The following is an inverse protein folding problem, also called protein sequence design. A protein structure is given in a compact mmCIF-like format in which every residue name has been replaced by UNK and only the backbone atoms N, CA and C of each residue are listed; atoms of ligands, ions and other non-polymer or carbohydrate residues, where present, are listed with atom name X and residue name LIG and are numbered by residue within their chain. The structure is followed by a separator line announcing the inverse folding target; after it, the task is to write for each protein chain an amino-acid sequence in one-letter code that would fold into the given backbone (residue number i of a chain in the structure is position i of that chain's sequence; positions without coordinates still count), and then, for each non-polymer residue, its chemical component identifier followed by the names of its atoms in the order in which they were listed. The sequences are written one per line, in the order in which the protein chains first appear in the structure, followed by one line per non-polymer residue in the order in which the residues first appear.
data_IF_224973922549
#
_entry.id   IF_224973922549
#
_cell.length_a   1.000
_cell.length_b   1.000
_cell.length_c   1.000
_cell.angle_alpha   90.00
_cell.angle_beta   90.00
_cell.angle_gamma   90.00
#
_symmetry.space_group_name_H-M   'P 1'
#
loop_
_entity.id
_entity.type
_entity.pdbx_description
1 polymer ?
#
# COMPACT_ATOMS: atom_id res chain seq x y z
N UNK A 1 -19.40 28.12 -7.35
CA UNK A 1 -19.14 27.97 -8.54
C UNK A 1 -20.65 28.23 -9.21
N UNK A 2 -21.60 27.54 -8.25
CA UNK A 2 -23.15 27.17 -8.73
C UNK A 2 -23.80 28.88 -9.24
N UNK A 3 -23.30 30.22 -8.82
CA UNK A 3 -23.95 31.19 -8.96
C UNK A 3 -23.25 31.29 -10.41
N UNK A 4 -22.00 31.13 -10.56
CA UNK A 4 -21.48 31.46 -11.84
C UNK A 4 -20.80 30.21 -12.49
N UNK A 5 -22.44 30.04 -12.88
CA UNK A 5 -22.20 28.40 -14.21
C UNK A 5 -21.34 28.70 -15.37
N UNK A 6 -20.52 28.52 -15.45
CA UNK A 6 -19.87 28.07 -16.94
C UNK A 6 -19.88 27.15 -17.71
N UNK A 7 -20.76 26.86 -18.72
CA UNK A 7 -20.76 26.05 -19.45
C UNK A 7 -19.50 25.51 -20.34
N UNK A 8 -19.01 26.59 -20.62
CA UNK A 8 -17.50 26.22 -21.31
C UNK A 8 -16.40 25.84 -20.27
N UNK A 9 -16.53 25.80 -19.01
CA UNK A 9 -15.27 24.94 -18.06
C UNK A 9 -16.08 23.83 -17.80
N UNK A 10 -15.34 22.33 -18.32
CA UNK A 10 -15.79 21.07 -18.35
C UNK A 10 -15.92 20.63 -16.87
N UNK A 11 -14.53 21.34 -16.25
CA UNK A 11 -14.92 20.86 -14.55
C UNK A 11 -15.92 21.82 -13.81
N UNK A 12 -16.66 22.50 -14.25
CA UNK A 12 -17.53 23.41 -14.34
C UNK A 12 -18.81 22.42 -12.93
N UNK A 13 -19.05 21.50 -13.36
CA UNK A 13 -20.29 20.64 -12.94
C UNK A 13 -19.25 20.18 -11.28
N UNK A 14 -17.98 19.42 -12.14
CA UNK A 14 -17.38 18.78 -10.43
C UNK A 14 -16.97 19.96 -9.44
N UNK A 15 -16.71 21.03 -9.87
CA UNK A 15 -16.72 22.45 -8.54
C UNK A 15 -18.07 22.52 -8.03
N UNK A 16 -19.27 22.74 -8.63
CA UNK A 16 -20.26 23.17 -7.91
C UNK A 16 -20.35 21.42 -6.75
N UNK A 17 -20.51 20.37 -7.74
CA UNK A 17 -20.47 19.10 -6.59
C UNK A 17 -19.66 19.36 -5.39
N UNK A 18 -18.61 19.40 -5.54
CA UNK A 18 -17.13 19.85 -4.70
C UNK A 18 -17.43 20.93 -3.59
N UNK A 19 -18.34 21.89 -4.00
CA UNK A 19 -18.80 23.19 -3.32
C UNK A 19 -19.87 22.55 -2.41
N UNK A 20 -21.07 21.82 -3.07
CA UNK A 20 -21.92 21.42 -2.64
C UNK A 20 -21.76 19.93 -1.30
N UNK A 21 -20.74 19.45 -1.64
CA UNK A 21 -20.07 18.44 -0.44
C UNK A 21 -19.57 19.11 0.92
N UNK A 22 -18.67 20.04 0.26
CA UNK A 22 -18.50 20.53 1.63
C UNK A 22 -19.24 21.94 2.43
N UNK A 23 -20.75 21.80 1.89
CA UNK A 23 -21.95 22.14 2.71
C UNK A 23 -22.02 21.00 3.56
N UNK A 24 -22.34 19.91 3.21
CA UNK A 24 -23.08 19.34 3.39
C UNK A 24 -22.03 18.64 4.57
N UNK A 25 -20.88 18.66 4.66
CA UNK A 25 -20.14 18.53 5.57
C UNK A 25 -20.42 19.32 6.68
N UNK A 26 -20.42 20.50 6.71
CA UNK A 26 -20.69 21.94 7.57
C UNK A 26 -21.86 21.15 8.03
N UNK A 27 -23.33 20.95 7.21
CA UNK A 27 -24.88 20.38 7.77
C UNK A 27 -23.80 19.31 9.00
N UNK A 28 -23.26 18.59 8.89
CA UNK A 28 -23.19 17.16 8.91
C UNK A 28 -22.52 17.43 10.86
N UNK A 29 -21.62 18.45 10.62
CA UNK A 29 -20.36 19.45 11.82
C UNK A 29 -21.84 19.82 12.46
N UNK A 30 -22.71 20.44 12.63
CA UNK A 30 -24.02 21.12 12.59
C UNK A 30 -24.51 19.92 13.71
N UNK A 31 -25.01 18.72 13.15
CA UNK A 31 -25.63 17.70 14.08
C UNK A 31 -24.58 17.00 14.92
N UNK A 32 -23.32 17.09 14.49
CA UNK A 32 -21.97 16.49 15.41
C UNK A 32 -22.28 17.38 16.99
N UNK A 33 -22.36 18.76 16.93
CA UNK A 33 -22.78 19.30 18.12
C UNK A 33 -23.56 18.74 18.93
N UNK A 34 -24.67 18.18 19.02
CA UNK A 34 -25.19 17.32 19.92
C UNK A 34 -24.24 16.47 20.77
N UNK A 35 -23.57 16.42 20.44
CA UNK A 35 -22.83 15.47 21.43
C UNK A 35 -21.64 16.12 21.71
N UNK A 36 -20.79 16.30 22.89
CA UNK A 36 -19.76 17.62 23.31
C UNK A 36 -18.55 16.30 23.08
N UNK A 37 -18.42 15.03 23.23
CA UNK A 37 -17.37 14.56 22.83
C UNK A 37 -16.72 13.92 21.67
N UNK A 38 -18.21 13.77 20.65
CA UNK A 38 -17.60 13.44 19.15
C UNK A 38 -17.24 15.17 18.83
N UNK A 39 -17.73 16.20 19.46
CA UNK A 39 -17.38 17.65 18.94
C UNK A 39 -15.50 17.97 19.36
N UNK A 40 -15.71 17.28 20.59
CA UNK A 40 -14.27 17.48 21.15
C UNK A 40 -13.25 16.72 20.18
N UNK A 41 -13.45 15.38 19.56
CA UNK A 41 -12.84 14.90 18.45
C UNK A 41 -12.00 15.96 17.39
N UNK A 42 -13.78 15.96 16.76
CA UNK A 42 -13.44 16.76 15.50
C UNK A 42 -12.99 18.22 15.89
N UNK A 43 -12.64 19.07 16.53
CA UNK A 43 -12.31 20.14 17.31
C UNK A 43 -10.92 20.13 17.39
N UNK A 44 -10.39 18.96 17.95
CA UNK A 44 -8.83 18.47 17.98
C UNK A 44 -7.91 18.42 16.54
N UNK A 45 -8.81 17.34 15.78
CA UNK A 45 -8.18 17.27 14.36
C UNK A 45 -8.36 18.50 13.83
N UNK A 46 -9.28 19.15 13.86
CA UNK A 46 -9.87 20.20 13.09
C UNK A 46 -8.38 21.81 13.30
N UNK A 47 -7.95 21.61 14.73
CA UNK A 47 -6.61 22.12 14.80
C UNK A 47 -5.55 22.01 13.86
N UNK A 48 -4.92 20.82 13.60
CA UNK A 48 -4.28 20.09 12.87
C UNK A 48 -4.56 20.10 11.28
N UNK A 49 -3.73 21.12 10.52
CA UNK A 49 -4.14 21.77 8.45
C UNK A 49 -4.46 20.35 8.29
N UNK A 50 -2.69 19.21 8.31
CA UNK A 50 -3.14 18.54 7.62
C UNK A 50 -4.40 17.14 7.88
N UNK A 51 -4.69 16.89 8.17
CA UNK A 51 -5.97 16.76 8.54
C UNK A 51 -7.51 17.21 8.65
N UNK A 52 -7.74 18.33 9.14
CA UNK A 52 -8.70 18.96 9.22
C UNK A 52 -9.02 19.64 7.72
N UNK A 53 -8.09 20.20 6.51
CA UNK A 53 -8.79 19.77 5.55
C UNK A 53 -9.38 18.65 4.55
N UNK A 54 -8.41 17.64 5.06
CA UNK A 54 -8.81 16.03 4.45
C UNK A 54 -9.56 15.54 5.15
N UNK A 55 -10.52 15.77 6.15
CA UNK A 55 -11.44 15.14 6.75
C UNK A 55 -12.83 15.57 6.34
N UNK A 56 -13.80 13.89 6.30
CA UNK A 56 -15.20 13.94 6.34
C UNK A 56 -15.79 13.48 7.94
N UNK A 57 -17.40 13.66 7.53
CA UNK A 57 -18.02 13.37 8.78
C UNK A 57 -19.62 13.10 8.60
N UNK A 58 -19.78 12.02 9.07
CA UNK A 58 -21.61 11.37 8.94
C UNK A 58 -21.72 11.49 10.45
N UNK A 59 -22.97 12.43 11.10
CA UNK A 59 -23.46 11.94 11.77
C UNK A 59 -25.47 11.30 11.51
N UNK A 60 -25.32 9.91 12.62
CA UNK A 60 -26.18 9.29 12.10
C UNK A 60 -27.51 10.18 12.70
N UNK A 61 -29.15 9.49 12.46
CA UNK A 61 -29.82 10.01 12.82
C UNK A 61 -30.28 9.58 14.75
N UNK A 62 -30.46 10.42 15.43
CA UNK A 62 -30.89 10.10 16.63
C UNK A 62 -31.87 9.14 16.71
N UNK A 63 -31.79 8.31 17.63
CA UNK A 63 -32.43 7.11 18.26
C UNK A 63 -33.67 7.90 19.06
N UNK A 64 -35.01 7.42 18.16
CA UNK A 64 -36.05 8.20 18.88
C UNK A 64 -36.62 7.43 20.52
N UNK A 65 -35.84 6.12 21.03
CA UNK A 65 -35.95 5.51 21.64
C UNK A 65 -34.74 5.75 23.03
N UNK A 66 -33.34 5.74 22.69
CA UNK A 66 -32.29 6.41 23.48
C UNK A 66 -31.93 7.06 23.60
N UNK A 67 -32.21 8.08 22.15
CA UNK A 67 -31.44 9.29 21.83
C UNK A 67 -30.05 9.30 21.65
N UNK A 68 -29.43 8.42 21.26
CA UNK A 68 -27.67 7.95 21.19
C UNK A 68 -28.23 7.90 19.45
N UNK A 69 -26.92 8.42 18.98
CA UNK A 69 -26.96 8.23 17.14
C UNK A 69 -25.31 7.76 16.93
N UNK A 70 -24.93 7.06 16.17
CA UNK A 70 -23.74 7.03 15.64
C UNK A 70 -23.31 7.81 14.77
N UNK A 71 -21.77 8.09 14.95
CA UNK A 71 -20.89 8.66 13.96
C UNK A 71 -19.41 7.52 13.15
N UNK A 72 -19.14 8.53 12.00
CA UNK A 72 -18.13 8.32 11.63
C UNK A 72 -17.62 9.26 10.73
N UNK A 73 -15.75 9.42 10.93
CA UNK A 73 -14.89 10.51 10.84
C UNK A 73 -14.17 9.34 9.66
N UNK A 74 -13.88 10.14 8.78
CA UNK A 74 -13.01 9.47 7.15
C UNK A 74 -11.74 10.23 7.06
N UNK A 75 -10.97 10.55 7.34
CA UNK A 75 -9.19 10.61 7.06
C UNK A 75 -8.40 10.69 6.21
N UNK A 76 -8.50 11.39 5.19
CA UNK A 76 -7.16 11.43 4.06
C UNK A 76 -5.82 11.15 4.93
N UNK A 77 -5.13 10.56 4.85
CA UNK A 77 -3.62 10.04 5.46
C UNK A 77 -2.54 11.24 5.19
N UNK A 78 -1.88 11.88 5.69
CA UNK A 78 -1.07 12.35 4.90
C UNK A 78 0.38 11.77 4.69
N UNK A 79 0.33 10.64 4.39
CA UNK A 79 1.14 9.77 4.04
C UNK A 79 1.75 9.90 2.43
N UNK A 80 2.88 9.94 1.92
CA UNK A 80 3.68 9.96 0.49
C UNK A 80 4.02 8.55 0.27
N UNK A 81 3.07 8.52 -0.50
CA UNK A 81 3.29 7.41 -1.53
C UNK A 81 3.83 7.53 -2.92
N UNK A 82 4.19 8.84 -3.21
CA UNK A 82 4.86 9.10 -4.99
C UNK A 82 5.97 8.28 -5.06
N UNK A 83 6.01 7.22 -4.75
CA UNK A 83 7.22 6.28 -4.84
C UNK A 83 7.12 5.04 -4.53
N UNK A 84 6.13 5.19 -4.59
CA UNK A 84 5.65 3.29 -4.50
C UNK A 84 5.61 2.69 -5.58
N UNK A 85 6.10 1.42 -6.14
CA UNK A 85 6.19 1.15 -7.44
C UNK A 85 4.96 0.50 -8.16
N UNK A 86 5.06 1.19 -9.20
CA UNK A 86 3.96 0.93 -10.81
C UNK A 86 3.57 -1.05 -10.41
N UNK A 87 2.69 -1.43 -11.05
CA UNK A 87 1.98 -2.55 -10.82
C UNK A 87 0.76 -2.92 -12.32
N UNK A 88 0.89 -3.59 -13.01
CA UNK A 88 -0.05 -3.92 -13.85
C UNK A 88 -1.14 -4.54 -13.17
N UNK A 89 -2.53 -3.78 -13.86
CA UNK A 89 -3.46 -4.49 -13.95
C UNK A 89 -3.62 -5.61 -14.85
N UNK A 90 -4.95 -6.16 -14.53
CA UNK A 90 -5.39 -7.16 -15.44
C UNK A 90 -6.15 -6.64 -16.62
N UNK A 91 -6.75 -5.39 -16.68
CA UNK A 91 -7.51 -4.58 -17.69
C UNK A 91 -6.52 -3.36 -17.80
N UNK A 92 -5.87 -2.93 -18.67
CA UNK A 92 -5.10 -1.97 -18.66
C UNK A 92 -5.72 -0.83 -19.29
N UNK A 93 -7.14 -1.02 -19.62
CA UNK A 93 -7.69 0.21 -19.36
C UNK A 93 -8.38 0.80 -18.11
N UNK A 94 -8.18 -0.09 -16.87
CA UNK A 94 -8.49 0.62 -15.82
C UNK A 94 -7.40 1.60 -14.82
N UNK A 95 -7.94 2.58 -14.13
CA UNK A 95 -7.27 3.40 -14.02
C UNK A 95 -7.37 3.05 -12.05
N UNK A 96 -6.28 2.84 -11.79
CA UNK A 96 -6.29 2.27 -10.37
C UNK A 96 -6.57 3.56 -9.49
N UNK A 97 -6.54 4.81 -9.32
CA UNK A 97 -7.10 6.09 -9.17
C UNK A 97 -6.11 6.81 -8.75
N UNK A 98 -6.39 7.77 -7.60
CA UNK A 98 -4.68 8.17 -7.00
C UNK A 98 -4.71 7.36 -5.80
N UNK A 99 -3.41 7.64 -5.54
CA UNK A 99 -2.80 7.03 -4.62
C UNK A 99 -2.91 7.57 -3.04
N UNK A 100 -4.34 6.76 -2.10
CA UNK A 100 -4.98 7.70 -0.87
C UNK A 100 -4.86 5.92 -0.08
N UNK A 101 -4.65 6.53 1.25
CA UNK A 101 -5.06 5.89 1.96
C UNK A 101 -6.44 6.61 3.14
N UNK A 102 -7.29 5.57 3.50
CA UNK A 102 -8.33 6.59 4.13
C UNK A 102 -8.79 6.22 5.29
N UNK A 103 -8.33 6.41 6.70
CA UNK A 103 -9.25 5.62 7.87
C UNK A 103 -10.44 6.05 8.49
N UNK A 104 -11.79 5.20 8.01
CA UNK A 104 -12.68 5.30 8.53
C UNK A 104 -12.83 5.14 9.88
N UNK A 105 -13.15 5.83 10.92
CA UNK A 105 -13.47 5.59 12.41
C UNK A 105 -15.03 5.44 12.55
N UNK A 106 -15.80 4.38 13.06
CA UNK A 106 -17.33 4.62 13.48
C UNK A 106 -17.57 4.47 14.24
N UNK A 107 -18.08 5.25 15.26
CA UNK A 107 -18.35 5.36 16.91
C UNK A 107 -20.10 4.75 16.61
N UNK A 108 -20.27 3.69 17.70
CA UNK A 108 -21.35 2.98 17.77
C UNK A 108 -22.47 4.13 18.39
N UNK A 109 -22.04 4.76 19.80
CA UNK A 109 -22.48 5.56 20.85
C UNK A 109 -21.86 7.04 20.55
N UNK A 110 -22.46 7.58 21.64
CA UNK A 110 -22.17 8.86 21.47
C UNK A 110 -20.82 9.18 22.66
N UNK A 111 -20.67 8.36 23.43
CA UNK A 111 -19.62 8.65 24.42
C UNK A 111 -18.64 7.91 24.05
N UNK A 112 -18.23 7.60 22.53
CA UNK A 112 -16.91 6.60 22.18
C UNK A 112 -16.57 5.56 23.29
N UNK A 113 -17.53 4.54 23.47
CA UNK A 113 -16.97 3.26 24.13
C UNK A 113 -16.89 2.17 23.26
N UNK A 114 -17.75 2.02 21.86
CA UNK A 114 -17.77 1.40 20.77
C UNK A 114 -17.41 1.66 19.40
N UNK A 115 -16.12 1.88 19.39
CA UNK A 115 -15.24 2.40 18.35
C UNK A 115 -14.54 1.41 17.12
N UNK A 116 -14.60 1.68 16.06
CA UNK A 116 -14.33 0.54 14.80
C UNK A 116 -13.93 1.82 13.78
N UNK A 117 -12.54 1.05 13.72
CA UNK A 117 -11.34 1.73 13.04
C UNK A 117 -11.08 0.46 11.63
N UNK A 118 -11.16 1.60 10.45
CA UNK A 118 -11.07 0.64 9.09
C UNK A 118 -10.18 1.40 8.52
N UNK A 119 -8.67 0.92 7.95
CA UNK A 119 -7.82 1.14 6.80
C UNK A 119 -8.50 0.76 5.44
N UNK A 120 -8.41 2.03 5.12
CA UNK A 120 -8.87 1.65 3.22
C UNK A 120 -7.53 2.15 2.65
N UNK A 121 -7.07 1.43 1.62
CA UNK A 121 -5.73 1.64 0.60
C UNK A 121 -6.02 1.71 -0.58
N UNK A 122 -5.90 2.21 -1.76
CA UNK A 122 -5.98 2.02 -3.29
C UNK A 122 -5.36 1.15 -3.52
N UNK A 123 -5.55 0.94 -4.81
CA UNK A 123 -5.08 -0.75 -5.41
C UNK A 123 -3.72 -0.54 -4.98
N UNK A 124 -3.11 0.31 -5.67
CA UNK A 124 -1.05 0.52 -5.47
C UNK A 124 -0.74 0.31 -4.62
N UNK A 125 -1.36 0.91 -3.30
CA UNK A 125 -0.78 0.59 -2.05
C UNK A 125 -1.03 -0.52 -1.22
N UNK A 126 -2.18 -1.26 -1.35
CA UNK A 126 -3.21 -2.59 -1.44
C UNK A 126 -1.89 -3.50 -1.96
N UNK A 127 -1.56 -3.50 -3.09
CA UNK A 127 -0.49 -4.48 -3.90
C UNK A 127 0.89 -4.13 -3.44
N UNK A 128 1.21 -3.11 -3.14
CA UNK A 128 2.68 -2.70 -2.44
C UNK A 128 2.66 -3.73 -1.20
N UNK A 129 1.71 -3.41 -0.36
CA UNK A 129 1.92 -3.73 0.81
C UNK A 129 1.49 -5.19 1.12
N UNK A 130 1.63 -5.93 0.22
CA UNK A 130 0.76 -7.35 0.06
C UNK A 130 -0.31 -7.58 0.12
N UNK A 131 -1.16 -6.92 0.38
CA UNK A 131 -3.07 -6.70 0.06
C UNK A 131 -2.91 -6.52 1.85
N UNK A 132 -4.76 -6.34 1.83
CA UNK A 132 -5.15 -5.46 2.79
C UNK A 132 -5.17 -7.21 4.14
N UNK A 133 -5.09 -7.84 3.77
CA UNK A 133 -4.61 -8.93 5.19
C UNK A 133 -3.14 -8.73 5.61
N UNK A 134 -2.21 -8.36 5.13
CA UNK A 134 -1.03 -8.33 5.88
C UNK A 134 -0.69 -6.93 5.95
N UNK A 135 -1.67 -6.00 6.81
CA UNK A 135 -2.14 -5.03 7.32
C UNK A 135 -2.81 -4.44 8.34
N UNK A 136 -2.61 -5.05 9.52
CA UNK A 136 -3.22 -4.95 10.77
C UNK A 136 -2.96 -3.63 11.75
N UNK A 137 -4.25 -2.24 11.61
CA UNK A 137 -3.92 -1.64 12.14
C UNK A 137 -4.27 -1.65 13.96
N UNK A 138 -3.77 -1.00 14.95
CA UNK A 138 -3.80 -0.68 16.10
C UNK A 138 -5.52 -0.71 16.08
N UNK A 139 -6.29 -1.31 17.43
CA UNK A 139 -7.35 -1.48 17.97
C UNK A 139 -7.52 0.48 18.21
N UNK A 140 -8.53 0.76 18.39
CA UNK A 140 -8.71 2.10 19.38
C UNK A 140 -8.92 2.01 20.72
N UNK A 141 -7.84 2.77 21.30
CA UNK A 141 -7.88 2.13 22.62
C UNK A 141 -8.85 2.72 23.77
N UNK A 142 -9.50 2.33 24.57
CA UNK A 142 -10.60 2.56 25.31
C UNK A 142 -10.44 3.90 25.92
N UNK A 143 -11.09 4.96 25.89
CA UNK A 143 -11.21 6.20 26.44
C UNK A 143 -10.14 6.94 25.71
N UNK A 144 -9.02 6.78 24.79
CA UNK A 144 -8.41 7.39 23.65
C UNK A 144 -9.35 8.48 22.74
N UNK A 145 -8.57 8.99 22.21
CA UNK A 145 -8.54 10.17 21.43
C UNK A 145 -7.84 10.31 19.91
N UNK A 146 -9.06 10.73 18.40
CA UNK A 146 -8.13 10.16 17.48
C UNK A 146 -7.12 10.96 17.15
N UNK A 147 -6.97 12.14 17.80
CA UNK A 147 -5.71 13.02 18.05
C UNK A 147 -4.88 12.39 18.31
N UNK A 148 -4.48 11.57 19.36
CA UNK A 148 -3.72 10.56 19.59
C UNK A 148 -3.20 9.12 18.32
N UNK A 149 -4.46 9.34 18.07
CA UNK A 149 -4.70 7.52 17.49
C UNK A 149 -4.02 7.34 16.00
N UNK A 150 -4.39 8.59 15.12
CA UNK A 150 -4.17 8.93 13.64
C UNK A 150 -2.71 9.36 13.27
N UNK A 151 -1.99 9.75 14.16
CA UNK A 151 -0.49 9.74 13.79
C UNK A 151 -0.05 8.09 14.24
N UNK A 152 -0.11 7.36 15.15
CA UNK A 152 0.16 6.19 15.41
C UNK A 152 0.07 5.19 13.98
N UNK A 153 -1.10 5.70 13.38
CA UNK A 153 -1.71 4.68 12.32
C UNK A 153 -0.82 5.23 10.71
N UNK A 154 -0.64 6.54 10.93
CA UNK A 154 0.45 7.01 9.78
C UNK A 154 2.02 6.98 9.83
N UNK A 155 2.51 6.74 11.28
CA UNK A 155 3.70 6.50 11.70
C UNK A 155 3.85 4.45 10.95
N UNK A 156 2.78 3.88 11.60
CA UNK A 156 2.74 2.45 11.18
C UNK A 156 2.85 2.30 9.41
N UNK A 157 2.00 3.06 8.84
CA UNK A 157 1.77 2.83 7.58
C UNK A 157 3.08 3.85 6.97
N UNK A 158 3.85 5.19 7.08
CA UNK A 158 5.11 5.73 6.23
C UNK A 158 5.76 4.35 6.87
N UNK A 159 5.99 3.85 8.20
CA UNK A 159 7.22 2.60 8.18
C UNK A 159 7.24 2.15 7.09
N UNK A 160 5.62 1.67 6.90
CA UNK A 160 5.81 0.13 6.18
C UNK A 160 6.01 0.53 4.50
N UNK A 161 5.30 1.88 4.39
CA UNK A 161 5.41 2.23 3.57
C UNK A 161 7.45 2.59 2.46
N UNK A 162 7.87 2.94 3.47
CA UNK A 162 9.89 3.17 3.29
C UNK A 162 10.82 1.64 3.21
N UNK A 163 9.79 0.61 3.98
CA UNK A 163 10.29 -0.04 4.26
C UNK A 163 10.18 -0.81 2.45
N UNK A 164 8.84 -1.05 2.15
CA UNK A 164 8.51 -1.18 0.42
C UNK A 164 9.15 -0.80 -0.56
N UNK A 165 9.74 0.72 -0.47
CA UNK A 165 10.28 1.36 -1.37
C UNK A 165 11.87 1.18 -1.32
N UNK A 166 12.45 0.65 -0.40
CA UNK A 166 13.86 0.28 0.28
C UNK A 166 13.81 -1.75 -0.25
N UNK A 167 13.29 -2.19 -0.50
CA UNK A 167 13.26 -3.35 -0.87
C UNK A 167 12.86 -3.30 -1.96
N UNK A 168 12.15 -2.18 -2.89
CA UNK A 168 12.10 -2.40 -4.74
C UNK A 168 13.29 -1.87 -5.13
N UNK A 169 13.95 -0.79 -4.44
CA UNK A 169 14.76 -0.27 -5.16
C UNK A 169 16.52 -1.36 -4.48
N UNK A 170 16.12 -2.11 -3.53
CA UNK A 170 17.11 -3.31 -3.67
C UNK A 170 17.03 -4.34 -4.85
N UNK A 171 15.90 -4.79 -4.72
CA UNK A 171 15.45 -5.55 -5.72
C UNK A 171 16.31 -5.05 -7.71
N UNK A 172 15.97 -4.08 -7.27
CA UNK A 172 16.54 -3.38 -8.50
C UNK A 172 17.88 -3.21 -9.30
N UNK A 173 18.32 -2.75 -8.18
CA UNK A 173 19.65 -2.99 -7.69
C UNK A 173 20.11 -4.20 -7.95
N UNK A 174 19.69 -5.77 -7.51
CA UNK A 174 19.88 -6.72 -7.72
C UNK A 174 19.86 -7.08 -8.88
N UNK A 175 19.12 -7.25 -9.57
CA UNK A 175 18.35 -7.06 -10.63
C UNK A 175 19.53 -7.15 -12.00
N UNK A 176 19.30 -5.14 -11.87
CA UNK A 176 20.56 -4.30 -12.83
C UNK A 176 22.17 -5.25 -12.76
N UNK A 177 22.78 -5.45 -11.32
CA UNK A 177 23.90 -6.09 -11.34
C UNK A 177 23.97 -7.54 -12.31
N UNK A 178 22.90 -8.61 -11.96
CA UNK A 178 22.82 -9.49 -12.52
C UNK A 178 22.84 -9.53 -14.37
N UNK A 179 22.19 -8.20 -14.47
CA UNK A 179 22.17 -8.35 -16.36
C UNK A 179 23.21 -7.49 -16.51
N UNK A 180 24.00 -6.60 -15.76
CA UNK A 180 25.38 -6.50 -16.05
C UNK A 180 26.07 -7.80 -16.32
N UNK A 181 26.27 -8.32 -15.86
CA UNK A 181 27.16 -9.63 -15.21
C UNK A 181 27.25 -10.87 -16.36
N UNK A 182 25.49 -11.03 -16.44
CA UNK A 182 25.02 -12.18 -17.13
C UNK A 182 24.26 -11.95 -18.55
N UNK A 183 24.06 -10.45 -18.50
CA UNK A 183 23.06 -10.00 -19.81
C UNK A 183 23.02 -11.09 -21.22
N UNK A 184 24.14 -11.19 -21.29
CA UNK A 184 24.37 -12.13 -22.67
C UNK A 184 23.00 -13.54 -22.76
N UNK A 185 23.23 -13.75 -21.57
CA UNK A 185 22.13 -15.53 -21.12
C UNK A 185 20.73 -15.08 -20.54
N UNK A 186 20.73 -13.73 -20.53
CA UNK A 186 19.40 -13.56 -20.36
C UNK A 186 18.09 -14.21 -20.96
N UNK A 187 17.60 -14.70 -20.39
CA UNK A 187 16.00 -15.54 -20.68
C UNK A 187 14.70 -14.10 -20.61
N UNK A 188 14.30 -14.01 -19.32
CA UNK A 188 13.32 -13.23 -19.05
C UNK A 188 13.48 -12.41 -17.54
N UNK A 189 12.99 -11.15 -17.25
CA UNK A 189 12.93 -11.04 -15.72
C UNK A 189 11.87 -10.19 -15.51
N UNK A 190 11.53 -10.05 -14.24
CA UNK A 190 10.14 -8.94 -13.88
C UNK A 190 10.72 -7.46 -14.33
N UNK A 191 10.19 -6.71 -15.11
CA UNK A 191 10.48 -5.16 -15.44
C UNK A 191 9.86 -4.52 -14.26
N UNK A 192 8.96 -4.62 -14.01
CA UNK A 192 7.91 -3.97 -13.04
C UNK A 192 8.24 -4.06 -11.20
N UNK A 193 7.82 -5.14 -10.95
CA UNK A 193 8.57 -5.56 -9.19
C UNK A 193 9.73 -6.20 -9.24
N UNK A 194 10.64 -6.09 -10.40
CA UNK A 194 12.14 -6.86 -10.05
C UNK A 194 12.16 -8.14 -8.50
N UNK A 195 10.96 -8.77 -8.78
CA UNK A 195 10.92 -10.11 -8.01
C UNK A 195 11.51 -11.52 -8.48
N UNK A 196 11.50 -11.46 -10.27
CA UNK A 196 12.43 -12.34 -10.54
C UNK A 196 12.94 -11.95 -12.01
N UNK A 197 14.23 -13.07 -12.02
CA UNK A 197 15.20 -13.52 -13.15
C UNK A 197 15.08 -14.55 -13.78
N UNK A 198 15.90 -15.17 -14.94
CA UNK A 198 15.85 -16.39 -15.71
C UNK A 198 17.07 -16.20 -16.45
N UNK A 199 18.03 -16.73 -16.29
CA UNK A 199 19.12 -17.24 -16.93
C UNK A 199 19.64 -18.54 -17.75
N UNK A 200 19.67 -18.55 -18.47
CA UNK A 200 20.51 -19.14 -19.72
C UNK A 200 22.06 -19.27 -19.56
N UNK A 201 22.34 -20.39 -18.93
CA UNK A 201 24.05 -20.33 -18.96
C UNK A 201 24.64 -21.52 -19.24
N UNK A 202 25.42 -22.00 -19.55
CA UNK A 202 26.04 -23.00 -20.56
C UNK A 202 27.53 -23.35 -19.17
N UNK A 203 27.55 -24.68 -19.11
CA UNK A 203 29.06 -25.36 -18.65
C UNK A 203 29.53 -26.37 -18.86
N UNK A 204 30.28 -26.69 -20.11
CA UNK A 204 30.99 -27.47 -21.02
C UNK A 204 30.34 -28.29 -21.71
N UNK A 205 29.19 -26.85 -22.73
CA UNK A 205 28.59 -27.38 -23.67
C UNK A 205 27.32 -27.84 -23.23
N UNK A 206 27.03 -27.81 -22.20
CA UNK A 206 26.15 -28.25 -21.49
C UNK A 206 25.08 -26.62 -21.15
N UNK A 207 23.69 -26.77 -21.58
CA UNK A 207 23.20 -25.72 -21.22
C UNK A 207 21.95 -26.00 -19.79
N UNK A 208 21.65 -24.94 -19.05
CA UNK A 208 20.77 -24.66 -17.82
C UNK A 208 20.33 -23.85 -17.58
N UNK A 209 19.07 -24.07 -17.00
CA UNK A 209 18.37 -22.64 -16.62
C UNK A 209 18.99 -22.31 -15.07
N UNK A 210 18.75 -20.96 -14.65
CA UNK A 210 18.61 -20.83 -13.35
C UNK A 210 17.58 -19.81 -13.30
N UNK A 211 16.78 -19.83 -12.20
CA UNK A 211 15.85 -18.67 -12.02
C UNK A 211 16.04 -18.10 -10.72
N UNK A 212 16.07 -16.97 -10.81
CA UNK A 212 16.28 -16.23 -9.18
C UNK A 212 14.98 -16.08 -8.28
N UNK A 213 14.43 -15.74 -7.49
CA UNK A 213 13.06 -15.79 -7.14
C UNK A 213 13.23 -14.84 -5.65
N UNK A 214 13.17 -13.28 -6.08
CA UNK A 214 13.56 -12.29 -4.40
C UNK A 214 12.24 -12.63 -3.57
N UNK A 215 12.17 -12.65 -2.45
CA UNK A 215 11.34 -12.35 -1.32
C UNK A 215 10.71 -11.13 -0.96
N UNK A 216 9.84 -10.44 -0.80
CA UNK A 216 9.03 -9.39 -0.13
C UNK A 216 9.70 -8.45 0.27
N UNK A 217 10.27 -9.48 1.66
CA UNK A 217 12.15 -8.76 2.80
C UNK A 217 13.20 -8.51 2.14
N UNK A 218 13.03 -8.65 0.64
CA UNK A 218 14.72 -8.68 0.21
C UNK A 218 14.85 -7.37 0.74
N UNK A 219 16.18 -6.95 1.18
CA UNK A 219 17.58 -8.15 0.98
C UNK A 219 17.64 -8.94 2.92
N UNK A 220 16.29 -8.58 3.57
CA UNK A 220 16.68 -8.85 4.63
C UNK A 220 16.53 -11.00 4.34
N UNK A 221 15.79 -11.54 3.31
CA UNK A 221 15.47 -12.58 3.25
C UNK A 221 16.57 -12.87 2.15
N UNK A 222 16.88 -14.39 2.46
CA UNK A 222 17.67 -14.61 1.22
C UNK A 222 17.09 -14.66 -0.14
N UNK A 223 17.62 -14.24 -1.71
CA UNK A 223 16.81 -14.77 -3.08
C UNK A 223 17.02 -16.48 -2.90
N UNK A 224 15.80 -16.89 -3.69
CA UNK A 224 15.88 -18.82 -3.85
C UNK A 224 16.16 -18.26 -5.25
N UNK A 225 17.54 -19.38 -5.39
CA UNK A 225 17.73 -19.72 -6.42
C UNK A 225 17.65 -21.63 -7.20
N UNK A 226 16.79 -21.39 -8.09
CA UNK A 226 16.40 -22.74 -8.70
C UNK A 226 17.26 -23.14 -10.11
N UNK A 227 17.90 -24.16 -10.03
CA UNK A 227 18.38 -24.45 -10.95
C UNK A 227 17.56 -25.73 -11.85
N UNK A 228 17.13 -25.50 -13.08
CA UNK A 228 16.73 -26.28 -14.01
C UNK A 228 17.88 -26.83 -15.29
N UNK A 229 16.66 -28.07 -15.40
CA UNK A 229 17.74 -28.94 -16.84
C UNK A 229 16.70 -28.94 -18.14
N UNK A 230 17.56 -28.63 -19.10
CA UNK A 230 16.75 -28.69 -20.23
C UNK A 230 16.83 -29.76 -20.58
N UNK A 231 17.21 -30.79 -20.70
CA UNK A 231 17.47 -32.34 -21.14
C UNK A 231 16.68 -33.24 -19.92
N UNK A 232 16.00 -33.21 -18.98
CA UNK A 232 16.11 -34.47 -18.05
C UNK A 232 14.13 -33.63 -17.55
N UNK A 233 14.00 -34.97 -17.18
CA UNK A 233 12.26 -34.98 -16.80
C UNK A 233 12.20 -35.85 -15.55
N UNK A 234 11.37 -34.86 -14.76
CA UNK A 234 11.05 -36.23 -13.68
C UNK A 234 10.03 -37.11 -14.23
N UNK A 235 9.55 -38.36 -13.04
CA UNK A 235 8.25 -38.55 -13.13
C UNK A 235 7.09 -38.43 -13.51
N UNK A 236 6.47 -37.47 -12.96
CA UNK A 236 5.64 -36.68 -13.55
C UNK A 236 5.70 -35.76 -14.26
N UNK A 237 6.67 -35.86 -15.61
CA UNK A 237 6.61 -35.30 -16.78
C UNK A 237 6.75 -33.58 -16.78
N UNK A 238 7.97 -33.06 -15.57
CA UNK A 238 7.81 -32.01 -15.37
C UNK A 238 9.57 -31.93 -15.53
N UNK A 239 10.21 -30.99 -15.68
CA UNK A 239 11.66 -30.36 -15.93
C UNK A 239 12.31 -31.02 -14.39
N UNK A 240 13.44 -31.32 -14.50
CA UNK A 240 13.98 -31.59 -13.25
C UNK A 240 14.57 -30.34 -13.01
N UNK A 241 14.46 -30.00 -11.73
CA UNK A 241 14.31 -28.67 -10.86
C UNK A 241 15.19 -29.21 -9.82
N UNK A 242 15.86 -28.21 -8.95
CA UNK A 242 16.59 -28.11 -7.26
C UNK A 242 16.61 -26.81 -7.10
N UNK A 243 15.90 -26.46 -6.10
CA UNK A 243 16.08 -25.14 -5.85
C UNK A 243 17.15 -25.44 -4.24
N UNK A 244 17.78 -24.29 -4.10
CA UNK A 244 18.72 -23.74 -3.15
C UNK A 244 18.65 -22.48 -2.80
N UNK A 245 18.31 -22.90 -1.22
CA UNK A 245 18.14 -21.80 -0.60
C UNK A 245 19.13 -21.45 0.83
N UNK A 246 19.95 -22.23 0.81
CA UNK A 246 21.34 -22.39 1.69
C UNK A 246 22.28 -22.37 1.14
N UNK A 247 23.01 -20.76 1.16
CA UNK A 247 23.78 -20.72 0.32
C UNK A 247 24.70 -19.81 0.99
N UNK A 248 26.26 -19.04 0.67
CA UNK A 248 26.56 -18.09 1.45
C UNK A 248 25.95 -16.74 0.60
N UNK A 249 25.23 -16.02 2.35
CA UNK A 249 24.60 -14.65 1.52
C UNK A 249 24.93 -13.71 2.63
N UNK A 250 24.86 -12.38 2.54
CA UNK A 250 24.77 -11.32 3.42
C UNK A 250 23.82 -10.65 2.84
N UNK A 251 22.52 -10.09 3.73
CA UNK A 251 21.88 -8.82 3.34
C UNK A 251 22.76 -7.68 3.09
N UNK A 252 24.04 -7.42 3.80
CA UNK A 252 24.80 -6.27 3.42
C UNK A 252 25.27 -6.24 1.63
N UNK A 253 25.66 -7.32 1.74
CA UNK A 253 26.53 -7.06 0.28
C UNK A 253 24.98 -5.98 -0.88
N UNK A 254 26.24 -5.33 -1.82
CA UNK A 254 25.78 -4.85 -3.00
C UNK A 254 25.72 -5.40 -4.51
N UNK A 255 24.75 -5.35 -5.33
CA UNK A 255 24.36 -6.12 -6.48
C UNK A 255 25.51 -6.79 -6.93
N UNK A 256 26.64 -6.25 -7.14
CA UNK A 256 27.73 -6.48 -7.90
C UNK A 256 28.42 -7.42 -6.99
N UNK A 257 28.51 -7.42 -5.82
CA UNK A 257 29.23 -8.66 -4.51
C UNK A 257 28.36 -10.10 -4.62
N UNK A 258 26.79 -9.42 -4.81
CA UNK A 258 25.86 -10.55 -4.84
C UNK A 258 26.10 -11.36 -6.28
N UNK A 259 26.13 -10.78 -7.15
CA UNK A 259 26.58 -11.44 -8.65
C UNK A 259 28.09 -12.44 -8.83
N UNK A 260 29.15 -11.55 -8.03
CA UNK A 260 30.06 -12.10 -8.05
C UNK A 260 29.95 -13.80 -7.27
N UNK A 261 29.52 -13.31 -6.20
CA UNK A 261 29.25 -14.48 -5.74
C UNK A 261 28.32 -15.89 -6.24
N UNK A 262 27.60 -15.39 -6.95
CA UNK A 262 26.49 -16.66 -7.80
C UNK A 262 27.39 -16.92 -8.89
N UNK A 263 28.59 -16.34 -9.55
CA UNK A 263 29.27 -17.09 -10.50
C UNK A 263 29.94 -17.84 -9.92
#
# INVERSE_FOLDING_TARGET
NLASWNPSNPECLLLVVKELVQQYHQFQCSRLRESSRLMFEYQTLLEEPQYGENMEIYAGKKNNWTGEFSARFLLKLPVDFSNIPTYLLKDVNEDPGEDVALLSVSFEDTEATQVFPKLYLSPRIEHALGGSSALHIPAFPGGGCLIDYVPQVCQLLTNKVQYVIQGYHKRREYIAAFLSHFGTGVVEYDAEGFTKLTLLLMWKDFCFLVHIDLPLYFPRDQPTLTFQSVYHFTNSGQLYSQAQKNYPYSPRWDGNEMAKRAK
#
